data_IF_551887782608
#
_entry.id   IF_551887782608
#
_cell.length_a   1.000
_cell.length_b   1.000
_cell.length_c   1.000
_cell.angle_alpha   90.00
_cell.angle_beta   90.00
_cell.angle_gamma   90.00
#
_symmetry.space_group_name_H-M   'P 1'
#
loop_
_entity.id
_entity.type
_entity.pdbx_description
1 polymer ?
#
# COMPACT_ATOMS: atom_id res chain seq x y z
N UNK A 1 2.77 -126.06 42.02
CA UNK A 1 1.32 -126.59 41.27
C UNK A 1 0.47 -125.24 41.58
N UNK A 2 -0.44 -125.31 40.23
CA UNK A 2 -1.00 -123.59 39.54
C UNK A 2 -2.23 -123.60 40.98
N UNK A 3 -2.74 -122.66 41.23
CA UNK A 3 -3.78 -121.97 41.98
C UNK A 3 -4.71 -121.87 41.33
N UNK A 4 -6.03 -122.78 40.98
CA UNK A 4 -7.45 -122.31 40.07
C UNK A 4 -7.96 -121.48 41.09
N UNK A 5 -8.58 -119.97 40.82
CA UNK A 5 -9.49 -118.93 41.72
C UNK A 5 -10.59 -119.48 40.98
N UNK A 6 -11.92 -119.67 42.15
CA UNK A 6 -12.91 -119.60 41.76
C UNK A 6 -13.57 -118.22 41.43
N UNK A 7 -14.71 -118.00 39.81
CA UNK A 7 -15.58 -117.30 39.63
C UNK A 7 -16.07 -116.68 41.17
N UNK A 8 -15.88 -115.12 41.06
CA UNK A 8 -16.46 -114.16 41.87
C UNK A 8 -16.83 -113.05 41.49
N UNK A 9 -18.21 -112.35 41.82
CA UNK A 9 -18.52 -111.12 41.78
C UNK A 9 -18.65 -109.99 42.58
N UNK A 10 -17.54 -108.64 41.79
CA UNK A 10 -17.79 -107.77 42.07
C UNK A 10 -19.01 -106.85 42.72
N UNK A 11 -18.76 -106.47 44.03
CA UNK A 11 -20.11 -105.90 44.71
C UNK A 11 -20.45 -104.40 43.44
N UNK A 12 -21.72 -104.43 44.04
CA UNK A 12 -22.40 -102.82 43.15
C UNK A 12 -21.89 -101.99 43.87
N UNK A 13 -21.19 -100.89 43.20
CA UNK A 13 -20.35 -99.69 43.89
C UNK A 13 -21.52 -99.01 43.34
N UNK A 14 -22.48 -97.83 44.33
CA UNK A 14 -23.07 -96.41 44.80
C UNK A 14 -22.57 -95.38 45.34
N UNK A 15 -21.75 -94.09 44.34
CA UNK A 15 -21.99 -92.90 45.28
C UNK A 15 -22.98 -92.22 45.40
N UNK A 16 -23.56 -91.96 46.42
CA UNK A 16 -24.51 -91.59 46.57
C UNK A 16 -24.79 -89.71 46.22
N UNK A 17 -25.39 -88.75 45.93
CA UNK A 17 -25.99 -87.48 45.48
C UNK A 17 -25.05 -87.02 46.28
N UNK A 18 -24.39 -85.64 45.67
CA UNK A 18 -23.48 -84.71 46.64
C UNK A 18 -24.35 -83.29 46.48
N UNK A 19 -24.11 -82.93 47.87
CA UNK A 19 -25.30 -81.44 48.14
C UNK A 19 -24.24 -80.52 48.57
N UNK A 20 -24.37 -79.82 47.93
CA UNK A 20 -23.53 -78.04 48.03
C UNK A 20 -24.85 -76.77 48.78
N UNK A 21 -24.79 -76.72 49.55
CA UNK A 21 -25.62 -75.17 50.27
C UNK A 21 -25.29 -74.25 49.87
N UNK A 22 -26.86 -73.65 49.82
CA UNK A 22 -26.53 -72.21 49.49
C UNK A 22 -25.64 -71.51 50.37
N UNK A 23 -24.77 -70.13 49.64
CA UNK A 23 -24.04 -69.81 50.37
C UNK A 23 -24.78 -68.35 50.40
N UNK A 24 -24.39 -67.59 51.22
CA UNK A 24 -25.72 -66.12 51.73
C UNK A 24 -24.18 -65.12 52.45
N UNK A 25 -24.04 -64.31 51.49
CA UNK A 25 -23.66 -63.28 52.09
C UNK A 25 -24.53 -62.07 52.75
N UNK A 26 -24.60 -62.16 54.32
CA UNK A 26 -25.55 -61.01 54.79
C UNK A 26 -25.09 -59.63 54.29
N UNK A 27 -26.52 -59.12 53.79
CA UNK A 27 -26.63 -57.62 53.24
C UNK A 27 -25.36 -56.86 54.76
N UNK A 28 -25.27 -55.12 54.55
CA UNK A 28 -24.51 -54.75 55.56
C UNK A 28 -22.75 -55.08 56.10
N UNK A 29 -22.56 -55.65 54.56
CA UNK A 29 -21.34 -55.92 55.24
C UNK A 29 -20.45 -54.23 54.64
N UNK A 30 -19.59 -53.77 55.42
CA UNK A 30 -19.46 -52.25 55.06
C UNK A 30 -17.82 -52.42 54.34
N UNK A 31 -17.86 -52.07 53.44
CA UNK A 31 -16.49 -51.55 52.52
C UNK A 31 -15.66 -50.06 53.31
N UNK A 32 -14.78 -50.23 53.64
CA UNK A 32 -13.95 -49.02 54.34
C UNK A 32 -14.21 -47.93 53.04
N UNK A 33 -13.33 -46.96 53.68
CA UNK A 33 -13.87 -45.31 52.65
C UNK A 33 -12.48 -45.28 51.59
N UNK A 34 -12.40 -45.31 50.26
CA UNK A 34 -11.19 -45.65 49.90
C UNK A 34 -10.60 -43.90 49.31
N UNK A 35 -9.78 -43.33 49.86
CA UNK A 35 -9.02 -42.77 49.41
C UNK A 35 -7.76 -42.54 48.30
N UNK A 36 -7.86 -42.00 47.30
CA UNK A 36 -6.91 -41.32 46.81
C UNK A 36 -5.63 -41.42 47.04
N UNK A 37 -4.32 -41.44 46.72
CA UNK A 37 -3.22 -40.90 47.74
C UNK A 37 -3.26 -39.34 46.46
N UNK A 38 -2.42 -38.50 47.62
CA UNK A 38 -1.89 -37.24 46.86
C UNK A 38 -1.21 -37.54 45.41
N UNK A 39 -1.44 -36.81 44.82
CA UNK A 39 -0.35 -36.62 43.38
C UNK A 39 0.05 -36.09 43.44
N UNK A 40 1.16 -35.76 42.71
CA UNK A 40 2.03 -34.75 42.35
C UNK A 40 2.71 -34.81 41.54
N UNK A 41 3.29 -33.62 39.89
CA UNK A 41 3.79 -33.61 39.23
C UNK A 41 5.32 -32.46 39.62
N UNK A 42 6.19 -33.26 39.24
CA UNK A 42 7.36 -32.43 39.97
C UNK A 42 7.24 -31.27 38.69
N UNK A 43 8.30 -30.19 39.32
CA UNK A 43 9.02 -28.78 38.44
C UNK A 43 9.90 -29.65 36.84
N UNK A 44 9.31 -28.62 36.00
CA UNK A 44 10.15 -28.84 34.78
C UNK A 44 10.73 -27.80 34.49
N UNK A 45 12.36 -27.87 34.30
CA UNK A 45 13.39 -26.71 33.97
C UNK A 45 13.38 -27.15 32.46
N UNK A 46 13.84 -25.96 32.21
CA UNK A 46 14.11 -25.44 30.80
C UNK A 46 15.64 -24.83 30.41
N UNK A 47 16.78 -25.51 30.21
CA UNK A 47 18.21 -24.93 30.99
C UNK A 47 18.29 -23.53 30.32
N UNK A 48 19.30 -22.91 30.66
CA UNK A 48 19.67 -21.67 29.46
C UNK A 48 20.34 -22.05 28.26
N UNK A 49 19.67 -21.26 27.25
CA UNK A 49 20.66 -21.30 25.62
C UNK A 49 21.45 -20.46 25.83
N UNK A 50 22.65 -20.63 25.77
CA UNK A 50 24.28 -19.81 25.35
C UNK A 50 24.65 -19.90 24.08
N UNK A 51 24.69 -18.20 23.32
CA UNK A 51 25.20 -18.46 22.08
C UNK A 51 26.64 -18.12 22.18
N UNK A 52 27.88 -19.15 22.15
CA UNK A 52 28.94 -18.52 22.75
C UNK A 52 29.92 -17.01 22.30
N UNK A 53 30.18 -16.16 22.61
CA UNK A 53 31.22 -15.29 22.11
C UNK A 53 32.15 -15.27 20.64
N UNK A 54 31.97 -15.01 19.95
CA UNK A 54 32.66 -15.15 18.67
C UNK A 54 31.88 -15.88 17.62
N UNK A 55 30.66 -16.06 17.91
CA UNK A 55 29.96 -16.44 17.41
C UNK A 55 29.86 -15.56 15.67
N UNK A 56 30.27 -15.89 14.72
CA UNK A 56 30.57 -14.61 13.75
C UNK A 56 28.97 -15.02 12.84
N UNK A 57 28.62 -13.32 12.72
CA UNK A 57 27.44 -13.58 11.70
C UNK A 57 28.72 -12.72 10.27
N UNK A 58 28.15 -13.65 9.01
CA UNK A 58 28.59 -13.53 7.68
C UNK A 58 28.43 -11.72 7.53
N UNK A 59 29.10 -11.21 6.10
CA UNK A 59 29.45 -10.10 5.76
C UNK A 59 28.47 -10.42 4.77
N UNK A 60 27.28 -8.86 4.50
CA UNK A 60 26.34 -8.55 4.01
C UNK A 60 26.93 -7.80 2.76
N UNK A 61 27.01 -8.35 1.33
CA UNK A 61 27.15 -7.34 0.14
C UNK A 61 25.89 -6.81 -0.44
N UNK A 62 25.56 -5.60 -0.55
CA UNK A 62 24.54 -5.00 -1.47
C UNK A 62 25.61 -5.60 -2.69
N UNK A 63 25.18 -5.74 -3.73
CA UNK A 63 25.13 -5.25 -5.39
C UNK A 63 24.85 -4.10 -6.19
N UNK A 64 26.53 -3.58 -7.29
CA UNK A 64 26.17 -2.57 -7.48
C UNK A 64 24.80 -2.35 -7.93
N UNK A 65 24.25 -0.83 -8.35
CA UNK A 65 23.07 -0.48 -8.83
C UNK A 65 23.42 0.53 -9.86
N UNK A 66 22.56 0.09 -11.00
CA UNK A 66 22.97 0.82 -12.53
C UNK A 66 21.61 1.39 -12.81
N UNK A 67 21.30 2.82 -12.74
CA UNK A 67 20.03 3.63 -13.70
C UNK A 67 20.69 3.73 -15.33
N UNK A 68 20.50 3.04 -16.33
CA UNK A 68 20.44 3.01 -17.13
C UNK A 68 20.30 4.68 -18.06
N UNK A 69 21.36 4.95 -19.11
CA UNK A 69 21.15 6.20 -19.48
C UNK A 69 19.89 6.49 -19.97
N UNK A 70 19.41 8.10 -19.84
CA UNK A 70 17.62 8.47 -20.44
C UNK A 70 18.06 9.27 -21.22
N UNK A 71 17.70 9.16 -22.65
CA UNK A 71 17.52 10.40 -23.54
C UNK A 71 15.54 10.56 -23.81
N UNK A 72 16.17 12.54 -23.65
CA UNK A 72 14.82 13.31 -24.09
C UNK A 72 14.89 13.41 -25.04
N UNK A 73 14.34 12.96 -26.56
CA UNK A 73 14.18 13.47 -27.45
C UNK A 73 14.13 14.84 -27.76
N UNK A 74 14.38 15.45 -28.83
CA UNK A 74 14.13 16.66 -29.35
C UNK A 74 13.13 17.64 -28.85
N UNK A 75 12.14 18.46 -28.68
CA UNK A 75 10.87 19.51 -28.44
C UNK A 75 11.22 20.71 -29.06
N UNK A 76 10.28 20.66 -30.44
CA UNK A 76 10.34 21.25 -31.21
C UNK A 76 8.73 22.20 -31.15
N UNK A 77 8.75 23.78 -31.28
CA UNK A 77 7.75 24.35 -31.30
C UNK A 77 7.17 24.11 -33.24
N UNK A 78 6.39 24.73 -33.45
CA UNK A 78 5.38 25.05 -35.00
C UNK A 78 6.08 26.05 -35.24
N UNK A 79 5.74 26.67 -36.70
CA UNK A 79 5.56 28.45 -36.80
C UNK A 79 4.23 28.29 -36.29
N UNK A 80 4.34 29.71 -35.51
CA UNK A 80 3.16 30.63 -35.24
C UNK A 80 3.31 31.61 -36.19
N UNK A 81 2.01 32.14 -36.74
CA UNK A 81 1.02 33.13 -37.53
C UNK A 81 0.81 34.29 -36.53
N UNK A 82 1.40 35.58 -36.68
CA UNK A 82 0.53 36.46 -36.09
C UNK A 82 -0.63 36.75 -36.44
N UNK A 83 -1.45 37.59 -35.67
CA UNK A 83 -2.78 37.94 -35.92
C UNK A 83 -2.84 39.39 -36.93
N UNK A 84 -3.78 39.44 -37.74
CA UNK A 84 -3.35 40.77 -38.58
C UNK A 84 -3.55 41.42 -37.99
N UNK A 85 -3.13 42.86 -38.09
CA UNK A 85 -3.69 44.11 -37.50
C UNK A 85 -4.00 45.22 -38.44
N UNK A 86 -5.00 45.48 -38.71
CA UNK A 86 -5.87 46.46 -39.19
C UNK A 86 -7.16 45.84 -40.14
N UNK A 87 -8.05 46.60 -40.98
CA UNK A 87 -8.30 48.01 -41.33
C UNK A 87 -8.54 48.66 -40.05
N UNK A 88 -7.49 49.80 -40.04
CA UNK A 88 -8.22 50.74 -38.99
C UNK A 88 -7.74 52.32 -39.59
N UNK A 89 -8.57 52.80 -39.82
CA UNK A 89 -8.50 54.17 -40.40
C UNK A 89 -7.93 55.73 -39.27
N UNK A 90 -6.74 56.21 -39.60
CA UNK A 90 -6.38 57.17 -38.85
C UNK A 90 -7.03 58.62 -39.78
N UNK A 91 -7.72 59.61 -39.17
CA UNK A 91 -8.17 60.65 -39.53
C UNK A 91 -7.22 62.38 -38.85
N UNK A 92 -6.67 62.18 -39.64
CA UNK A 92 -5.53 63.57 -38.99
C UNK A 92 -5.94 64.69 -39.57
N UNK A 93 -6.09 65.89 -39.03
CA UNK A 93 -6.84 66.99 -38.99
C UNK A 93 -6.16 68.10 -38.67
N UNK A 94 -5.35 68.62 -39.44
CA UNK A 94 -4.93 70.23 -39.41
C UNK A 94 -5.94 71.53 -39.27
N UNK A 95 -5.64 72.27 -38.07
CA UNK A 95 -6.46 73.82 -38.18
C UNK A 95 -5.63 74.26 -39.81
N UNK A 96 -6.95 75.28 -40.09
CA UNK A 96 -6.80 75.79 -41.08
C UNK A 96 -5.34 77.48 -40.33
N UNK A 97 -4.97 77.67 -41.83
CA UNK A 97 -3.47 78.58 -41.76
C UNK A 97 -4.28 79.66 -42.17
N UNK A 98 -3.47 81.14 -41.94
CA UNK A 98 -3.90 82.34 -41.95
C UNK A 98 -2.28 82.98 -42.39
N UNK A 99 -2.19 83.29 -43.50
CA UNK A 99 -1.36 84.31 -44.09
C UNK A 99 -1.60 85.36 -44.50
N UNK A 100 -0.96 86.76 -43.77
CA UNK A 100 -1.25 88.14 -43.97
C UNK A 100 -0.64 87.99 -45.62
N UNK A 101 -1.26 88.88 -46.22
CA UNK A 101 -0.15 89.21 -47.69
C UNK A 101 -0.53 90.38 -48.55
N UNK A 102 0.23 90.83 -49.28
CA UNK A 102 0.51 92.11 -50.05
C UNK A 102 0.84 92.00 -51.16
N UNK A 103 0.16 91.93 -52.40
CA UNK A 103 -0.24 92.23 -53.46
C UNK A 103 0.52 93.83 -54.04
N UNK A 104 1.80 94.07 -54.44
CA UNK A 104 2.05 95.42 -55.01
C UNK A 104 1.50 95.32 -56.87
N UNK A 105 0.56 96.04 -56.85
CA UNK A 105 0.34 96.38 -58.77
C UNK A 105 1.35 97.19 -59.38
N UNK A 106 1.95 96.89 -60.35
CA UNK A 106 3.19 97.52 -61.51
C UNK A 106 2.42 98.67 -61.36
N UNK A 107 3.49 99.69 -61.11
CA UNK A 107 2.93 101.06 -61.24
C UNK A 107 2.86 101.30 -62.76
N UNK A 108 2.70 100.68 -63.73
CA UNK A 108 2.69 101.16 -65.20
C UNK A 108 1.04 100.99 -65.77
N UNK A 109 -0.17 100.70 -64.97
CA UNK A 109 -1.15 100.82 -65.16
C UNK A 109 -1.82 102.17 -64.86
N UNK A 110 -2.35 103.16 -65.78
CA UNK A 110 -2.60 104.56 -65.99
C UNK A 110 -3.55 105.24 -64.83
N UNK A 111 -4.63 104.07 -64.96
CA UNK A 111 -5.77 104.56 -64.11
C UNK A 111 -5.60 103.98 -62.39
N UNK A 112 -4.33 103.63 -62.08
CA UNK A 112 -4.40 102.70 -60.74
C UNK A 112 -2.84 103.69 -60.21
N UNK A 113 -2.19 104.71 -60.78
CA UNK A 113 -1.18 105.42 -60.52
C UNK A 113 -1.19 106.32 -59.08
N UNK A 114 -0.05 106.28 -58.11
CA UNK A 114 -0.45 107.08 -57.38
C UNK A 114 0.36 108.66 -57.21
N UNK A 115 0.98 108.39 -58.18
CA UNK A 115 1.64 109.74 -58.74
C UNK A 115 3.00 109.82 -57.77
N UNK A 116 2.99 109.57 -56.75
CA UNK A 116 3.95 109.41 -55.85
C UNK A 116 5.07 108.76 -55.72
N UNK A 117 6.54 108.97 -55.17
CA UNK A 117 7.58 108.13 -55.93
C UNK A 117 7.66 107.43 -54.47
N UNK A 118 8.37 105.81 -54.58
CA UNK A 118 8.00 104.90 -53.95
C UNK A 118 7.00 104.30 -52.90
N UNK A 119 5.55 104.77 -53.75
CA UNK A 119 4.57 104.20 -53.70
C UNK A 119 3.76 103.08 -54.86
N UNK A 120 3.74 102.61 -54.57
CA UNK A 120 2.91 101.31 -55.52
C UNK A 120 1.76 101.18 -54.95
N UNK A 121 0.60 100.92 -55.92
CA UNK A 121 -0.79 100.66 -55.47
C UNK A 121 -0.31 99.00 -55.01
N UNK A 122 -1.43 99.27 -54.00
CA UNK A 122 -1.05 97.41 -53.28
C UNK A 122 -2.79 97.05 -53.06
N UNK A 123 -2.80 95.79 -53.02
CA UNK A 123 -3.89 94.64 -52.44
C UNK A 123 -3.67 94.12 -51.21
N UNK A 124 -4.06 94.34 -50.37
CA UNK A 124 -3.57 94.38 -48.75
C UNK A 124 -2.83 95.09 -47.83
N UNK A 125 -1.91 94.44 -46.97
CA UNK A 125 -1.25 94.99 -46.27
C UNK A 125 -1.86 95.99 -45.53
N UNK A 126 -3.18 96.15 -45.02
CA UNK A 126 -3.36 97.15 -43.70
C UNK A 126 -2.80 98.70 -44.35
N UNK A 127 -3.86 99.35 -43.12
CA UNK A 127 -3.32 101.14 -43.36
C UNK A 127 -1.97 101.41 -42.26
N UNK A 128 -1.48 101.62 -43.46
CA UNK A 128 -0.01 102.10 -42.40
C UNK A 128 0.29 103.25 -42.13
N UNK A 129 -0.84 104.14 -42.05
CA UNK A 129 -0.78 105.59 -41.18
C UNK A 129 -2.39 106.02 -41.35
N UNK A 130 -2.19 106.22 -40.37
CA UNK A 130 -3.35 106.89 -39.61
C UNK A 130 -4.53 108.27 -40.02
N UNK A 131 -3.39 109.12 -40.19
CA UNK A 131 -3.51 110.71 -41.21
C UNK A 131 -3.62 110.33 -42.58
N UNK A 132 -3.46 109.62 -42.77
CA UNK A 132 -3.48 109.28 -44.95
C UNK A 132 -3.20 107.96 -44.88
N UNK A 133 -4.25 107.58 -45.06
CA UNK A 133 -4.87 105.93 -45.37
C UNK A 133 -4.43 105.25 -46.75
N UNK A 134 -2.98 105.02 -46.61
CA UNK A 134 -2.10 104.03 -47.41
C UNK A 134 -1.92 103.23 -46.91
N UNK A 135 -2.53 101.96 -47.68
CA UNK A 135 -2.44 100.76 -48.31
C UNK A 135 -4.09 100.53 -48.19
N UNK A 136 -4.10 98.98 -48.84
CA UNK A 136 -5.25 98.34 -48.53
C UNK A 136 -5.61 98.13 -47.38
N UNK A 137 -7.18 97.85 -47.12
CA UNK A 137 -7.51 96.91 -45.93
C UNK A 137 -6.69 95.72 -45.95
N UNK A 138 -6.35 95.11 -44.71
CA UNK A 138 -5.90 93.88 -44.84
C UNK A 138 -6.23 92.47 -45.79
N UNK A 139 -5.60 91.91 -46.08
CA UNK A 139 -5.93 91.04 -46.83
C UNK A 139 -5.12 89.79 -46.72
N UNK A 140 -5.29 88.48 -46.55
CA UNK A 140 -5.06 87.15 -46.28
C UNK A 140 -5.35 86.15 -47.38
N UNK A 141 -4.42 85.22 -47.04
CA UNK A 141 -4.54 83.89 -47.94
C UNK A 141 -5.25 83.23 -47.08
N UNK A 142 -6.31 82.30 -46.83
CA UNK A 142 -6.24 81.73 -45.93
C UNK A 142 -6.69 80.07 -47.31
N UNK A 143 -5.86 79.08 -45.94
CA UNK A 143 -6.28 78.12 -46.46
C UNK A 143 -6.74 77.18 -45.59
N UNK A 144 -7.66 76.39 -45.55
CA UNK A 144 -9.02 75.92 -45.06
C UNK A 144 -8.35 75.11 -43.73
N UNK A 145 -9.39 74.26 -43.05
CA UNK A 145 -8.43 72.80 -42.30
C UNK A 145 -8.42 72.14 -42.83
N UNK A 146 -7.05 71.32 -43.51
CA UNK A 146 -7.15 70.00 -43.84
C UNK A 146 -7.40 68.74 -43.24
N UNK A 147 -8.37 68.44 -43.69
CA UNK A 147 -8.35 66.60 -43.02
C UNK A 147 -7.38 65.76 -44.52
N UNK A 148 -6.81 64.74 -43.85
CA UNK A 148 -6.80 63.28 -44.50
C UNK A 148 -7.13 62.77 -43.86
N UNK A 149 -8.57 62.18 -44.32
CA UNK A 149 -9.01 61.04 -43.70
C UNK A 149 -8.18 59.37 -44.99
N UNK A 150 -8.35 58.21 -44.18
CA UNK A 150 -8.18 57.30 -44.90
C UNK A 150 -6.87 56.64 -45.08
N UNK A 151 -5.88 57.12 -44.25
CA UNK A 151 -4.68 56.72 -43.39
C UNK A 151 -4.82 55.26 -42.90
N UNK A 152 -4.98 54.18 -43.69
CA UNK A 152 -4.99 52.95 -43.33
C UNK A 152 -3.37 52.28 -43.26
N UNK A 153 -3.57 51.58 -41.86
CA UNK A 153 -2.91 51.02 -41.54
C UNK A 153 -3.07 49.30 -41.62
N UNK A 154 -1.97 48.87 -42.16
CA UNK A 154 -2.83 47.13 -42.44
C UNK A 154 -1.17 46.19 -42.37
N UNK A 155 -1.08 45.54 -41.29
CA UNK A 155 0.03 44.96 -41.11
C UNK A 155 -0.23 43.15 -41.46
N UNK A 156 0.06 42.91 -42.83
CA UNK A 156 -0.71 41.19 -43.04
C UNK A 156 0.21 40.28 -41.81
N UNK A 157 -0.41 39.19 -41.67
CA UNK A 157 -0.15 38.32 -40.64
C UNK A 157 1.44 38.01 -41.21
N UNK A 158 2.19 37.61 -40.33
CA UNK A 158 3.77 37.04 -40.67
C UNK A 158 4.15 35.86 -39.66
N UNK A 159 5.00 35.18 -40.33
CA UNK A 159 5.41 34.00 -39.80
C UNK A 159 6.75 34.35 -38.62
N UNK A 160 6.00 33.71 -37.35
CA UNK A 160 7.23 33.71 -36.23
C UNK A 160 7.72 32.41 -35.99
N UNK A 161 9.08 31.99 -36.35
CA UNK A 161 9.80 30.73 -36.83
C UNK A 161 9.54 30.07 -35.62
N UNK A 162 9.42 28.72 -35.85
CA UNK A 162 9.29 27.85 -34.40
C UNK A 162 11.00 27.52 -33.75
N UNK A 163 11.48 26.95 -32.96
CA UNK A 163 12.16 27.22 -31.84
C UNK A 163 12.57 25.43 -31.80
N UNK A 164 13.62 24.92 -31.47
CA UNK A 164 14.21 23.35 -31.22
C UNK A 164 15.00 23.54 -29.69
N UNK A 165 14.61 22.83 -28.80
CA UNK A 165 15.52 22.79 -27.82
C UNK A 165 16.15 21.11 -28.49
N UNK A 166 17.65 20.88 -28.25
CA UNK A 166 18.22 19.86 -28.30
C UNK A 166 17.94 18.52 -27.60
N UNK A 167 18.16 16.96 -28.19
CA UNK A 167 18.37 15.90 -27.53
C UNK A 167 19.24 15.93 -26.01
N UNK A 168 18.43 16.07 -24.81
CA UNK A 168 19.27 15.67 -23.95
C UNK A 168 19.37 14.18 -23.14
N UNK A 169 20.69 14.22 -23.45
CA UNK A 169 21.03 12.56 -22.92
C UNK A 169 21.55 12.54 -21.37
N UNK A 170 21.43 12.35 -20.41
CA UNK A 170 21.29 11.68 -19.19
C UNK A 170 22.56 10.51 -19.09
N UNK A 171 23.23 10.82 -18.66
CA UNK A 171 24.44 9.19 -18.73
C UNK A 171 23.88 8.50 -17.78
N UNK A 172 24.55 7.02 -17.87
CA UNK A 172 24.12 6.48 -16.44
C UNK A 172 24.80 6.42 -15.30
N UNK A 173 23.87 6.76 -14.68
CA UNK A 173 24.43 6.84 -12.83
C UNK A 173 24.86 5.30 -12.28
N UNK A 174 25.63 4.83 -11.54
CA UNK A 174 26.28 3.49 -11.27
C UNK A 174 26.93 3.84 -9.45
N UNK A 175 25.88 3.07 -8.73
CA UNK A 175 26.10 3.43 -7.10
C UNK A 175 26.68 1.75 -6.95
N UNK A 176 27.98 1.84 -6.23
CA UNK A 176 29.35 1.12 -6.24
C UNK A 176 28.36 -0.27 -5.58
N UNK A 177 28.73 -1.37 -5.29
CA UNK A 177 28.83 -2.08 -4.05
C UNK A 177 28.73 -1.71 -2.59
N UNK A 178 28.06 -2.08 -1.98
CA UNK A 178 27.99 -1.87 -0.15
C UNK A 178 28.55 -3.17 0.37
N UNK A 179 29.69 -3.53 1.16
CA UNK A 179 29.96 -4.47 2.33
C UNK A 179 29.81 -3.97 3.23
N UNK A 180 29.37 -4.67 4.27
CA UNK A 180 29.30 -4.55 5.53
C UNK A 180 29.83 -5.73 5.96
N UNK A 181 31.42 -5.36 6.25
CA UNK A 181 31.64 -6.44 7.43
C UNK A 181 31.41 -7.43 8.22
N UNK A 182 31.40 -8.65 8.08
CA UNK A 182 30.75 -9.85 9.56
C UNK A 182 31.24 -8.77 10.52
N UNK A 183 30.79 -9.51 11.69
CA UNK A 183 31.14 -9.08 12.94
C UNK A 183 30.93 -10.34 13.93
N UNK A 184 31.77 -10.36 15.12
CA UNK A 184 31.54 -11.40 16.63
C UNK A 184 30.69 -10.54 17.12
N UNK A 185 29.13 -11.83 17.10
CA UNK A 185 28.30 -11.61 18.72
C UNK A 185 29.09 -11.62 19.47
N UNK A 186 28.65 -10.83 20.84
CA UNK A 186 28.96 -11.08 22.27
C UNK A 186 28.13 -12.74 22.96
N UNK A 187 28.83 -12.91 24.15
CA UNK A 187 28.14 -14.25 24.71
C UNK A 187 26.63 -13.44 24.97
N UNK A 188 25.70 -14.18 24.42
CA UNK A 188 24.34 -14.11 24.98
C UNK A 188 23.43 -15.44 25.64
N UNK A 189 23.57 -15.22 26.65
CA UNK A 189 22.35 -16.50 27.55
C UNK A 189 21.14 -15.92 27.69
N UNK A 190 20.47 -16.87 27.92
CA UNK A 190 19.08 -16.95 28.48
C UNK A 190 19.06 -17.54 29.63
N UNK A 191 18.04 -17.16 31.07
CA UNK A 191 18.08 -17.92 32.13
C UNK A 191 17.41 -18.99 31.90
N UNK A 192 17.59 -19.96 33.33
CA UNK A 192 16.60 -21.29 33.28
C UNK A 192 15.00 -20.67 33.63
N UNK A 193 14.52 -21.44 33.79
CA UNK A 193 13.14 -21.63 34.03
C UNK A 193 12.22 -22.41 34.15
N UNK A 194 12.29 -22.72 35.27
CA UNK A 194 11.44 -23.69 35.98
C UNK A 194 10.04 -23.39 36.66
N UNK A 195 9.13 -24.52 36.32
CA UNK A 195 7.29 -24.81 36.60
C UNK A 195 7.24 -24.84 37.87
N UNK A 196 6.71 -24.08 38.73
CA UNK A 196 5.86 -25.13 40.38
C UNK A 196 5.85 -26.54 40.00
N UNK A 197 6.09 -26.64 41.15
CA UNK A 197 5.24 -28.66 41.61
C UNK A 197 3.39 -28.28 41.56
N UNK A 198 2.76 -29.42 40.43
CA UNK A 198 1.61 -29.10 40.66
C UNK A 198 1.08 -30.47 41.88
N UNK A 199 0.62 -30.29 41.94
CA UNK A 199 -0.58 -31.13 43.35
C UNK A 199 -1.75 -31.03 43.25
N UNK A 200 -1.89 -31.93 43.85
CA UNK A 200 -3.68 -32.81 43.47
C UNK A 200 -3.94 -33.38 44.87
N UNK A 201 -4.84 -32.72 45.76
CA UNK A 201 -5.03 -33.49 46.66
C UNK A 201 -5.96 -34.25 47.30
N UNK A 202 -5.92 -35.29 48.27
CA UNK A 202 -6.53 -37.08 48.35
C UNK A 202 -7.80 -36.29 48.06
N UNK A 203 -8.54 -37.60 46.99
CA UNK A 203 -9.74 -37.73 46.96
C UNK A 203 -10.39 -38.79 47.35
N UNK A 204 -11.48 -38.24 48.65
CA UNK A 204 -12.17 -39.83 48.97
C UNK A 204 -13.46 -39.97 48.50
N UNK A 205 -13.74 -41.47 48.42
CA UNK A 205 -15.34 -41.91 48.38
C UNK A 205 -15.28 -42.20 49.97
N UNK A 206 -16.56 -42.18 50.03
CA UNK A 206 -17.27 -42.61 51.56
C UNK A 206 -17.52 -44.34 51.16
N UNK A 207 -16.99 -44.96 52.20
CA UNK A 207 -17.55 -46.63 52.48
C UNK A 207 -19.26 -46.73 52.27
N UNK A 208 -19.73 -47.91 51.67
CA UNK A 208 -20.93 -48.53 51.53
C UNK A 208 -21.31 -49.45 51.73
N UNK A 209 -22.28 -49.97 52.41
CA UNK A 209 -22.63 -51.58 52.38
C UNK A 209 -22.71 -51.95 51.46
N UNK A 210 -22.32 -53.71 51.67
CA UNK A 210 -22.93 -54.30 50.31
C UNK A 210 -24.27 -54.75 50.42
N UNK A 211 -25.00 -55.15 49.64
CA UNK A 211 -26.53 -55.76 49.32
C UNK A 211 -26.01 -57.35 49.92
N UNK A 212 -27.67 -58.36 50.37
CA UNK A 212 -27.26 -59.62 50.58
C UNK A 212 -27.18 -60.05 49.18
N UNK A 213 -25.91 -61.27 48.97
CA UNK A 213 -26.03 -61.54 47.94
C UNK A 213 -26.23 -63.29 48.58
N UNK A 214 -26.83 -64.20 47.64
CA UNK A 214 -27.26 -65.73 47.81
C UNK A 214 -26.36 -66.44 46.44
N UNK A 215 -26.24 -67.60 46.35
CA UNK A 215 -26.60 -68.83 45.93
C UNK A 215 -27.34 -69.29 45.80
N UNK A 216 -28.09 -69.85 44.65
CA UNK A 216 -29.13 -71.35 45.16
C UNK A 216 -27.79 -72.73 45.80
N UNK A 217 -28.67 -73.82 46.64
CA UNK A 217 -28.04 -75.00 46.70
C UNK A 217 -28.34 -75.75 45.51
N UNK A 218 -26.91 -76.30 45.13
CA UNK A 218 -26.72 -77.74 44.09
C UNK A 218 -26.72 -78.78 44.47
N UNK A 219 -27.51 -79.76 43.97
CA UNK A 219 -27.50 -81.20 43.73
C UNK A 219 -27.24 -82.08 42.80
N UNK A 220 -26.16 -83.00 42.93
CA UNK A 220 -26.21 -83.95 41.76
C UNK A 220 -26.69 -85.33 42.02
N UNK A 221 -27.08 -85.68 41.18
CA UNK A 221 -27.60 -87.31 40.98
C UNK A 221 -27.15 -88.39 42.01
N UNK A 222 -27.81 -89.28 42.23
CA UNK A 222 -27.00 -90.48 42.76
C UNK A 222 -25.83 -91.47 41.50
N UNK A 223 -24.83 -92.33 41.84
CA UNK A 223 -24.44 -92.38 40.20
C UNK A 223 -24.34 -94.32 40.74
N UNK A 224 -24.84 -95.70 40.55
CA UNK A 224 -24.28 -96.75 40.98
C UNK A 224 -23.82 -97.16 39.36
N UNK A 225 -22.91 -98.50 39.46
CA UNK A 225 -22.20 -99.20 38.55
C UNK A 225 -23.30 -100.56 39.46
N UNK A 226 -23.40 -101.43 38.43
CA UNK A 226 -24.00 -102.33 38.74
C UNK A 226 -22.46 -103.55 38.94
N UNK A 227 -22.83 -105.06 39.58
CA UNK A 227 -21.87 -105.94 40.01
C UNK A 227 -21.14 -106.31 38.56
N UNK A 228 -20.26 -106.78 38.64
CA UNK A 228 -19.29 -107.06 37.31
C UNK A 228 -18.63 -108.64 37.97
N UNK A 229 -19.07 -109.71 37.15
CA UNK A 229 -18.78 -111.23 37.24
C UNK A 229 -17.40 -111.43 36.50
N UNK A 230 -16.50 -111.81 37.39
CA UNK A 230 -15.15 -112.22 37.00
C UNK A 230 -15.09 -113.99 37.06
N UNK A 231 -15.04 -114.40 35.74
CA UNK A 231 -14.86 -116.22 35.82
C UNK A 231 -14.02 -116.88 36.30
N UNK A 232 -13.27 -118.12 36.63
CA UNK A 232 -12.75 -118.86 36.70
C UNK A 232 -11.41 -118.83 35.86
N UNK A 233 -10.16 -118.41 36.46
CA UNK A 233 -8.67 -118.40 35.57
C UNK A 233 -7.91 -119.11 36.84
N UNK A 234 -6.98 -119.56 36.09
CA UNK A 234 -5.61 -120.23 37.04
C UNK A 234 -4.02 -119.59 36.70
N UNK A 235 -4.05 -119.38 38.05
CA UNK A 235 -2.77 -118.35 38.21
C UNK A 235 -1.48 -119.44 37.74
N UNK A 236 -0.65 -120.12 36.91
CA UNK A 236 0.31 -120.33 36.53
C UNK A 236 1.37 -120.43 37.69
#
# INVERSE_FOLDING_TARGET
AGIDLGAFDLPRLSIPPIEIPSLTIPAGITLDAFVLPLLSIPPITIPPLTIPAGTTIGAFHLPPITIPKLTIGNISTGVFMTPELGPAELTISLPGIRADFVLFVPNNIILLQTATLDRYPQFGGGVKNETSQTGGPPAFIGFGPLTISGIGFHVAPFAIGGFSLPTLTIPPISIPSVEIPGFALPEISTPAITTPPITIDPIGLAGFALPQISTPPISTPAISIDPIGLGEFSLG
#
